data_IF_710068174821
#
_entry.id   IF_710068174821
#
_cell.length_a   1.000
_cell.length_b   1.000
_cell.length_c   1.000
_cell.angle_alpha   90.00
_cell.angle_beta   90.00
_cell.angle_gamma   90.00
#
_symmetry.space_group_name_H-M   'P 1'
#
loop_
_entity.id
_entity.type
_entity.pdbx_description
1 polymer ?
#
# COMPACT_ATOMS: atom_id res chain seq x y z
N UNK A 1 -0.18 -13.23 -5.53
CA UNK A 1 0.19 -12.04 -6.02
C UNK A 1 -0.59 -10.62 -5.47
N UNK A 2 0.21 -9.48 -5.04
CA UNK A 2 -0.64 -8.31 -4.79
C UNK A 2 -1.67 -8.42 -4.84
N UNK A 3 -2.63 -7.22 -4.03
CA UNK A 3 -3.79 -7.07 -4.42
C UNK A 3 -3.88 -5.87 -4.60
N UNK A 4 -4.79 -5.42 -5.82
CA UNK A 4 -4.91 -3.86 -6.49
C UNK A 4 -5.33 -3.29 -5.32
N UNK A 5 -5.28 -2.16 -4.83
CA UNK A 5 -5.14 -1.31 -3.99
C UNK A 5 -6.28 0.27 -4.83
N UNK A 6 -7.20 0.38 -4.16
CA UNK A 6 -7.76 1.92 -4.44
C UNK A 6 -7.62 2.63 -2.99
N UNK A 7 -6.88 3.88 -3.55
CA UNK A 7 -6.48 5.17 -2.17
C UNK A 7 -8.08 5.74 -2.34
N UNK A 8 -8.47 5.51 -1.13
CA UNK A 8 -9.56 6.11 -0.81
C UNK A 8 -9.13 7.85 -0.09
N UNK A 9 -8.43 8.00 0.73
CA UNK A 9 -7.89 8.91 1.33
C UNK A 9 -6.24 9.36 1.45
N UNK A 10 -5.84 10.33 1.58
CA UNK A 10 -4.32 10.53 1.52
C UNK A 10 -3.80 11.27 2.95
N UNK A 11 -3.10 10.95 3.63
CA UNK A 11 -2.36 12.03 4.34
C UNK A 11 -1.55 12.91 4.20
N UNK A 12 -1.23 14.16 4.47
CA UNK A 12 -0.03 15.18 3.76
C UNK A 12 0.32 14.74 2.37
N UNK A 13 -0.55 14.89 1.54
CA UNK A 13 -0.90 14.82 0.28
C UNK A 13 -0.42 13.36 -0.42
N UNK A 14 0.44 12.75 0.10
CA UNK A 14 1.22 11.44 0.20
C UNK A 14 0.84 10.05 -0.02
N UNK A 15 0.50 10.03 1.86
CA UNK A 15 0.37 8.45 2.00
C UNK A 15 -1.41 7.94 2.29
N UNK A 16 -1.36 7.03 1.59
CA UNK A 16 -2.99 6.32 1.76
C UNK A 16 -2.92 6.49 3.54
N UNK A 17 -3.85 6.97 3.69
CA UNK A 17 -4.53 6.89 5.17
C UNK A 17 -5.74 5.46 5.32
N UNK A 18 -6.47 5.89 4.00
CA UNK A 18 -7.95 5.09 3.74
C UNK A 18 -7.87 4.22 2.43
N UNK A 19 -7.91 3.16 2.33
CA UNK A 19 -7.76 2.37 1.25
C UNK A 19 -8.67 0.92 1.13
N UNK A 20 -8.40 0.70 0.05
CA UNK A 20 -9.57 -0.38 0.11
C UNK A 20 -9.18 -1.83 -1.17
N UNK A 21 -8.93 -3.25 -0.92
CA UNK A 21 -8.65 -3.82 -2.39
C UNK A 21 -9.70 -5.26 -2.24
N UNK A 22 -9.97 -5.73 -3.39
CA UNK A 22 -10.53 -7.30 -2.85
C UNK A 22 -9.56 -8.40 -2.56
N UNK A 23 -9.97 -9.20 -1.65
CA UNK A 23 -9.26 -10.53 -1.34
C UNK A 23 -10.10 -11.44 -1.17
N UNK A 24 -9.71 -12.87 -1.89
CA UNK A 24 -10.92 -13.80 -1.90
C UNK A 24 -12.07 -13.58 -2.02
N UNK A 25 -12.61 -12.95 -3.09
CA UNK A 25 -14.04 -11.74 -2.97
C UNK A 25 -14.49 -11.23 -1.85
N UNK A 26 -13.87 -11.23 -1.17
CA UNK A 26 -14.55 -9.98 0.22
C UNK A 26 -13.58 -8.99 -0.43
N UNK A 27 -14.38 -7.70 -0.12
CA UNK A 27 -13.91 -5.88 -0.33
C UNK A 27 -13.19 -5.73 1.43
N UNK A 28 -12.05 -5.24 1.56
CA UNK A 28 -11.34 -5.07 2.43
C UNK A 28 -11.38 -3.59 2.64
N UNK A 29 -11.92 -2.56 3.47
CA UNK A 29 -11.32 -1.12 3.57
C UNK A 29 -10.49 -1.69 4.99
N UNK A 30 -9.40 -0.41 4.43
CA UNK A 30 -8.39 -0.09 5.80
C UNK A 30 -8.37 1.03 6.67
N UNK A 31 -8.18 1.74 7.40
CA UNK A 31 -7.91 2.66 7.80
C UNK A 31 -6.72 2.23 8.61
N UNK A 32 -5.60 2.95 8.60
CA UNK A 32 -4.15 3.09 8.69
C UNK A 32 -3.50 3.71 9.81
N UNK A 33 -3.17 3.05 10.93
CA UNK A 33 -3.08 3.74 12.47
C UNK A 33 -1.48 4.19 12.33
N UNK A 34 -0.70 3.53 11.35
CA UNK A 34 1.03 3.54 11.77
C UNK A 34 1.54 3.15 9.88
N UNK A 35 2.41 3.87 9.57
CA UNK A 35 3.19 3.96 8.20
C UNK A 35 4.91 4.28 8.68
N UNK A 36 4.94 2.97 8.18
CA UNK A 36 6.88 3.50 7.41
C UNK A 36 7.23 3.57 5.96
N UNK A 37 7.95 4.64 5.93
CA UNK A 37 8.05 4.53 4.03
C UNK A 37 9.73 4.06 3.59
N UNK A 38 9.74 3.79 2.18
CA UNK A 38 11.01 3.47 1.92
C UNK A 38 11.32 3.79 0.87
N UNK A 39 11.74 4.15 -0.29
CA UNK A 39 12.48 4.91 -1.33
C UNK A 39 13.21 3.44 -2.02
N UNK A 40 12.63 2.55 -3.19
CA UNK A 40 13.05 1.94 -3.93
C UNK A 40 13.72 1.59 -5.07
N UNK A 41 14.86 1.87 -5.49
CA UNK A 41 15.20 1.83 -6.65
C UNK A 41 16.24 0.07 -6.82
N UNK A 42 15.19 -0.31 -8.26
CA UNK A 42 15.89 -1.42 -8.64
C UNK A 42 16.83 -1.18 -9.48
N UNK A 43 17.72 -2.69 -10.05
CA UNK A 43 18.63 -2.07 -11.06
C UNK A 43 18.18 -1.34 -12.56
N UNK A 44 17.12 -1.44 -12.56
CA UNK A 44 16.66 -0.78 -14.15
C UNK A 44 16.20 0.40 -14.13
N UNK A 45 16.48 1.53 -12.91
CA UNK A 45 16.16 2.39 -12.51
C UNK A 45 15.01 2.63 -12.31
N UNK A 46 14.35 1.68 -11.73
CA UNK A 46 12.49 1.35 -11.66
C UNK A 46 12.42 1.92 -10.43
N UNK A 47 11.83 3.18 -9.60
CA UNK A 47 11.35 3.30 -8.29
C UNK A 47 9.74 3.03 -7.78
N UNK A 48 9.84 2.66 -6.50
CA UNK A 48 9.06 1.64 -6.06
C UNK A 48 9.26 2.82 -4.75
N UNK A 49 7.72 2.66 -4.21
CA UNK A 49 7.54 3.26 -2.68
C UNK A 49 6.78 2.45 -1.62
N UNK A 50 7.69 1.76 -1.13
CA UNK A 50 7.07 0.86 -0.05
C UNK A 50 6.66 1.47 1.40
N UNK A 51 5.27 0.51 1.52
CA UNK A 51 4.97 1.46 2.77
C UNK A 51 4.20 0.31 3.72
N UNK A 52 4.74 0.22 4.86
CA UNK A 52 4.03 -0.68 6.03
C UNK A 52 3.09 -0.33 6.80
N UNK A 53 2.12 -0.38 6.91
CA UNK A 53 1.16 0.02 7.21
C UNK A 53 0.52 -1.03 8.75
N UNK A 54 -0.33 -0.55 9.52
CA UNK A 54 -0.64 -1.59 10.42
C UNK A 54 -2.52 -0.63 10.04
N UNK A 55 -3.10 -1.90 10.83
CA UNK A 55 -4.82 -1.96 11.03
C UNK A 55 -4.92 -2.50 12.13
N UNK A 56 -5.09 -2.18 13.28
CA UNK A 56 -5.54 -2.89 14.39
C UNK A 56 -4.30 -3.92 14.79
N UNK A 57 -4.62 -5.20 15.03
CA UNK A 57 -3.15 -6.22 14.90
C UNK A 57 -2.91 -6.57 13.53
N UNK A 58 -3.48 -6.23 12.37
CA UNK A 58 -2.93 -6.48 11.02
C UNK A 58 -1.97 -5.57 10.50
N UNK A 59 -0.99 -6.39 9.81
CA UNK A 59 0.38 -5.58 9.21
C UNK A 59 -0.22 -5.78 7.78
N UNK A 60 0.18 -4.65 6.63
CA UNK A 60 0.49 -4.73 5.69
C UNK A 60 1.49 -4.11 4.67
N UNK A 61 2.18 -4.72 3.63
CA UNK A 61 2.84 -3.96 2.44
C UNK A 61 2.26 -3.43 1.25
N UNK A 62 2.22 -1.83 1.18
CA UNK A 62 1.99 -1.12 0.14
C UNK A 62 2.90 -1.12 -0.46
N UNK A 63 2.84 -1.18 -1.73
CA UNK A 63 3.61 -0.62 -2.79
C UNK A 63 3.33 0.28 -4.17
N UNK A 64 3.75 1.45 -4.32
CA UNK A 64 3.03 1.95 -5.45
C UNK A 64 4.48 1.91 -6.83
N UNK A 65 4.18 1.40 -7.20
CA UNK A 65 4.67 1.52 -8.82
C UNK A 65 5.41 2.85 -9.32
N UNK A 66 6.06 4.17 -9.45
CA UNK A 66 5.96 5.15 -9.45
C UNK A 66 6.02 5.76 -11.08
N UNK A 67 6.02 4.26 -11.71
CA UNK A 67 5.92 5.06 -13.07
C UNK A 67 4.19 4.43 -13.49
N UNK A 68 3.23 3.80 -12.78
CA UNK A 68 1.89 3.97 -13.50
C UNK A 68 0.99 4.15 -12.49
N UNK A 69 1.59 4.45 -11.39
CA UNK A 69 1.24 5.30 -10.01
C UNK A 69 -0.22 3.94 -9.71
N UNK A 70 0.59 2.83 -9.69
CA UNK A 70 -0.87 1.59 -9.75
C UNK A 70 0.18 1.27 -7.71
N UNK A 71 -1.11 1.22 -6.93
CA UNK A 71 -0.74 0.86 -5.60
C UNK A 71 -1.03 -0.82 -5.59
N UNK A 72 -0.64 -1.94 -4.72
CA UNK A 72 -0.72 -3.07 -4.48
C UNK A 72 -0.53 -3.16 -2.58
N UNK A 73 -1.45 -4.13 -2.39
CA UNK A 73 -1.02 -4.74 -1.25
C UNK A 73 -0.59 -6.11 -0.82
N UNK A 74 -0.09 -6.52 0.26
CA UNK A 74 0.25 -7.73 0.69
C UNK A 74 -0.20 -7.96 2.24
N UNK A 75 -0.56 -8.89 2.91
CA UNK A 75 -0.63 -8.89 4.67
C UNK A 75 0.93 -9.30 4.24
N UNK A 76 1.47 -8.63 5.79
CA UNK A 76 2.28 -9.41 6.08
C UNK A 76 2.23 -10.21 7.13
N UNK A 77 2.94 -11.65 7.60
CA UNK A 77 2.68 -12.59 8.62
C UNK A 77 3.36 -12.30 9.47
#
# INVERSE_FOLDING_TARGET
>A
MGEVVQVLERKFGLFPARFKFNRNGSVITIDAVERCWTNMQNQQGRVSHQFRVRSGSNRYRLNEDTASGRWTAWPES
#
